data_IF_780759899122
#
_entry.id   IF_780759899122
#
_cell.length_a   1.000
_cell.length_b   1.000
_cell.length_c   1.000
_cell.angle_alpha   90.00
_cell.angle_beta   90.00
_cell.angle_gamma   90.00
#
_symmetry.space_group_name_H-M   'P 1'
#
loop_
_entity.id
_entity.type
_entity.pdbx_description
1 polymer ?
#
# COMPACT_ATOMS: atom_id res chain seq x y z
N UNK A 1 -42.01 3.49 41.03
CA UNK A 1 -41.63 3.59 39.70
C UNK A 1 -39.87 4.67 39.86
N UNK A 2 -39.35 5.24 40.53
CA UNK A 2 -38.37 6.37 40.50
C UNK A 2 -36.80 5.33 40.21
N UNK A 3 -37.46 4.44 41.77
CA UNK A 3 -35.93 3.77 41.97
C UNK A 3 -34.79 3.35 40.41
N UNK A 4 -36.25 2.22 39.58
CA UNK A 4 -35.30 1.55 38.50
C UNK A 4 -34.73 2.93 37.32
N UNK A 5 -35.42 3.92 37.23
CA UNK A 5 -34.83 4.68 36.32
C UNK A 5 -33.73 5.22 37.27
N UNK A 6 -33.68 5.85 38.32
CA UNK A 6 -32.24 5.77 38.97
C UNK A 6 -31.11 4.94 39.13
N UNK A 7 -31.15 3.67 39.16
CA UNK A 7 -30.64 2.57 38.65
C UNK A 7 -29.96 2.36 37.13
N UNK A 8 -30.98 2.22 35.77
CA UNK A 8 -30.65 2.67 34.61
C UNK A 8 -29.77 3.73 34.22
N UNK A 9 -30.08 5.07 34.85
CA UNK A 9 -29.53 6.47 34.31
C UNK A 9 -28.25 6.22 34.70
N UNK A 10 -28.07 5.66 35.88
CA UNK A 10 -26.59 5.46 36.42
C UNK A 10 -25.69 3.81 36.14
N UNK A 11 -26.28 3.08 35.56
CA UNK A 11 -25.51 2.00 34.65
C UNK A 11 -25.31 3.16 32.72
N UNK A 12 -26.07 3.60 32.68
CA UNK A 12 -26.12 4.33 31.44
C UNK A 12 -25.39 5.20 31.39
N UNK A 13 -24.96 5.87 32.19
CA UNK A 13 -23.93 7.11 32.47
C UNK A 13 -22.28 6.51 32.99
N UNK A 14 -22.44 5.05 33.47
CA UNK A 14 -21.05 4.75 33.72
C UNK A 14 -20.76 3.99 32.71
N UNK A 15 -21.66 3.32 31.71
CA UNK A 15 -21.51 2.60 30.27
C UNK A 15 -20.93 3.77 29.41
N UNK A 16 -21.24 5.25 29.55
CA UNK A 16 -21.11 6.23 28.46
C UNK A 16 -19.32 6.87 28.94
N UNK A 17 -19.36 6.94 30.32
CA UNK A 17 -17.87 7.41 31.26
C UNK A 17 -17.07 6.30 30.89
N UNK A 18 -17.09 4.78 30.63
CA UNK A 18 -16.19 3.89 30.35
C UNK A 18 -16.03 3.70 29.22
N UNK A 19 -17.15 3.68 27.97
CA UNK A 19 -16.85 4.28 26.78
C UNK A 19 -16.08 5.76 26.01
N UNK A 20 -16.42 6.58 26.78
CA UNK A 20 -15.15 7.89 26.94
C UNK A 20 -14.23 7.21 27.65
N UNK A 21 -13.77 7.03 28.62
CA UNK A 21 -12.65 6.60 28.82
C UNK A 21 -11.68 5.96 28.23
N UNK A 22 -12.13 4.95 26.96
CA UNK A 22 -11.90 3.82 26.42
C UNK A 22 -11.22 4.78 24.81
N UNK A 23 -12.46 5.38 24.63
CA UNK A 23 -11.98 6.34 23.44
C UNK A 23 -11.21 7.31 23.07
N UNK A 24 -11.29 8.34 24.59
CA UNK A 24 -10.12 9.17 24.82
C UNK A 24 -8.48 8.75 25.10
N UNK A 25 -8.73 7.49 25.72
CA UNK A 25 -6.71 7.03 25.92
C UNK A 25 -6.90 6.04 24.45
N UNK A 26 -7.79 5.80 23.89
CA UNK A 26 -7.35 4.95 22.30
C UNK A 26 -7.14 6.60 21.07
N UNK A 27 -5.77 6.08 20.66
CA UNK A 27 -4.85 6.99 19.67
C UNK A 27 -6.22 7.12 18.24
N UNK A 28 -7.73 7.16 18.54
CA UNK A 28 -8.26 7.07 17.09
C UNK A 28 -8.41 5.94 16.37
N UNK A 29 -8.13 5.06 16.59
CA UNK A 29 -8.16 3.79 16.25
C UNK A 29 -9.52 2.44 16.73
N UNK A 30 -10.48 2.93 17.52
CA UNK A 30 -11.45 2.05 17.49
C UNK A 30 -13.15 2.49 17.12
N UNK A 31 -12.75 2.19 15.86
CA UNK A 31 -14.13 1.78 15.49
C UNK A 31 -15.00 0.19 14.98
N UNK A 32 -15.63 -0.70 15.75
CA UNK A 32 -15.66 -1.98 15.91
C UNK A 32 -16.09 -2.62 14.44
N UNK A 33 -16.85 -0.79 13.30
CA UNK A 33 -17.03 -2.10 11.78
C UNK A 33 -15.82 -0.79 10.99
N UNK A 34 -14.90 -0.42 11.42
CA UNK A 34 -14.10 0.30 10.54
C UNK A 34 -13.22 -0.55 10.10
N UNK A 35 -13.08 -1.13 8.88
CA UNK A 35 -11.61 -1.83 8.16
C UNK A 35 -10.80 -1.11 8.68
N UNK A 36 -10.28 -0.97 9.62
CA UNK A 36 -9.06 -0.17 10.21
C UNK A 36 -7.79 -0.83 10.81
N UNK A 37 -6.60 -0.84 10.47
CA UNK A 37 -5.46 0.16 9.56
C UNK A 37 -5.42 0.24 8.22
N UNK A 38 -6.61 0.72 8.02
CA UNK A 38 -6.01 0.90 6.00
C UNK A 38 -5.63 2.00 5.24
N UNK A 39 -5.86 3.30 5.94
CA UNK A 39 -6.32 4.57 5.54
C UNK A 39 -5.71 6.11 6.85
N UNK A 40 -6.59 6.15 8.29
CA UNK A 40 -5.72 6.53 9.09
C UNK A 40 -4.69 5.87 9.67
N UNK A 41 -3.24 5.80 8.64
CA UNK A 41 -1.97 6.05 9.11
C UNK A 41 -1.76 7.84 9.28
N UNK A 42 -2.60 8.81 9.77
CA UNK A 42 -2.51 10.46 9.74
C UNK A 42 -1.16 10.41 10.72
N UNK A 43 -0.11 10.29 10.04
CA UNK A 43 1.63 10.82 10.28
C UNK A 43 2.59 9.80 10.55
N UNK A 44 2.17 8.63 10.33
CA UNK A 44 3.02 7.58 10.11
C UNK A 44 3.41 7.00 9.00
N UNK A 45 5.09 6.64 8.67
CA UNK A 45 5.01 6.12 7.33
C UNK A 45 3.96 4.99 6.77
N UNK A 46 3.91 5.06 5.46
CA UNK A 46 3.25 4.18 4.21
C UNK A 46 4.73 4.04 3.14
N UNK A 47 4.12 2.24 3.13
CA UNK A 47 4.38 2.04 1.40
C UNK A 47 3.11 1.64 1.00
N UNK A 48 3.34 1.64 -0.78
CA UNK A 48 2.31 1.19 -1.44
C UNK A 48 3.49 0.63 -2.79
N UNK A 49 3.10 -0.02 -3.44
CA UNK A 49 3.45 -0.70 -4.28
C UNK A 49 2.80 -0.29 -5.73
N UNK A 50 3.67 0.19 -6.61
CA UNK A 50 2.82 1.11 -8.03
C UNK A 50 3.59 0.59 -9.20
N UNK A 51 2.94 0.57 -9.95
CA UNK A 51 3.61 -0.05 -11.51
C UNK A 51 3.36 1.37 -12.21
N UNK A 52 4.43 1.41 -13.21
CA UNK A 52 4.49 2.44 -14.30
C UNK A 52 5.09 1.92 -15.28
N UNK A 53 4.79 2.59 -16.73
CA UNK A 53 5.05 2.23 -17.56
C UNK A 53 6.49 2.64 -18.28
N UNK A 54 7.21 2.11 -18.27
CA UNK A 54 8.60 2.85 -18.67
C UNK A 54 8.80 3.89 -19.75
N UNK A 55 9.15 5.19 -19.43
CA UNK A 55 9.70 6.05 -19.91
C UNK A 55 10.18 5.89 -21.30
N UNK A 56 9.93 6.25 -22.68
CA UNK A 56 10.43 6.08 -23.96
C UNK A 56 11.61 6.63 -24.15
N UNK A 57 12.00 7.29 -22.97
CA UNK A 57 13.34 8.18 -23.24
C UNK A 57 14.94 7.27 -22.22
N UNK A 58 14.64 6.44 -21.74
CA UNK A 58 15.83 5.35 -21.19
C UNK A 58 16.47 4.74 -22.08
N UNK A 59 17.62 5.04 -22.92
CA UNK A 59 18.61 4.82 -23.41
C UNK A 59 19.48 4.65 -22.70
N UNK A 60 19.99 5.00 -21.89
CA UNK A 60 21.42 5.31 -21.28
C UNK A 60 21.91 4.17 -20.54
N UNK A 61 21.42 2.82 -20.69
CA UNK A 61 21.71 1.54 -19.72
C UNK A 61 21.66 1.76 -18.45
N UNK A 62 20.84 2.73 -17.67
CA UNK A 62 20.83 2.88 -16.67
C UNK A 62 19.03 2.02 -16.24
N UNK A 63 18.94 2.33 -15.36
CA UNK A 63 17.68 2.21 -15.07
C UNK A 63 16.65 2.84 -15.52
N UNK A 64 15.34 2.25 -15.75
CA UNK A 64 14.45 2.92 -16.32
C UNK A 64 13.74 3.62 -15.73
N UNK A 65 13.58 4.98 -15.94
CA UNK A 65 12.51 6.10 -15.17
C UNK A 65 11.30 6.09 -15.26
N UNK A 66 10.52 6.09 -13.84
CA UNK A 66 9.01 6.01 -14.06
C UNK A 66 8.84 6.91 -14.98
N UNK A 67 7.43 6.21 -15.39
CA UNK A 67 6.59 7.16 -16.74
C UNK A 67 5.34 7.12 -16.10
N UNK A 68 4.31 6.54 -16.86
CA UNK A 68 3.27 6.99 -16.65
C UNK A 68 2.02 6.18 -15.50
N UNK A 69 1.67 6.07 -14.38
CA UNK A 69 1.11 5.32 -13.87
C UNK A 69 0.26 4.53 -14.55
N UNK A 70 0.51 2.95 -13.94
CA UNK A 70 -1.11 1.69 -14.46
C UNK A 70 -1.91 1.80 -13.82
N UNK A 71 -2.89 1.93 -14.36
CA UNK A 71 -4.02 1.76 -13.57
C UNK A 71 -4.33 0.52 -12.85
N UNK A 72 -4.57 -0.22 -11.90
CA UNK A 72 -4.80 -1.48 -12.27
C UNK A 72 -6.46 -2.18 -12.19
N UNK A 73 -7.37 -1.33 -11.84
CA UNK A 73 -8.51 -1.52 -11.58
C UNK A 73 -9.26 -1.87 -12.91
N UNK A 74 -8.99 -1.31 -13.94
CA UNK A 74 -9.45 -1.39 -15.55
C UNK A 74 -9.10 -2.78 -15.92
N UNK A 75 -7.71 -3.38 -15.27
CA UNK A 75 -7.27 -4.79 -15.74
C UNK A 75 -7.91 -5.59 -14.87
N UNK A 76 -8.69 -5.20 -13.96
CA UNK A 76 -9.33 -6.55 -12.88
C UNK A 76 -8.07 -7.06 -11.98
N UNK A 77 -7.07 -6.44 -11.68
CA UNK A 77 -5.50 -6.58 -10.67
C UNK A 77 -5.79 -6.02 -9.14
N UNK A 78 -5.53 -6.54 -8.81
CA UNK A 78 -6.14 -5.95 -7.30
C UNK A 78 -4.48 -5.42 -7.02
N UNK A 79 -3.96 -4.27 -6.79
CA UNK A 79 -2.71 -4.25 -5.97
C UNK A 79 -2.46 -4.52 -4.73
N UNK A 80 -2.90 -5.00 -4.04
CA UNK A 80 -2.59 -5.98 -3.10
C UNK A 80 -1.75 -6.95 -3.35
N UNK A 81 -2.15 -8.00 -4.35
CA UNK A 81 -1.63 -9.17 -5.36
C UNK A 81 -0.65 -8.50 -6.05
N UNK A 82 -0.30 -7.79 -6.46
CA UNK A 82 0.69 -7.01 -6.87
C UNK A 82 1.63 -6.95 -6.29
N UNK A 83 1.03 -6.12 -5.06
CA UNK A 83 2.24 -5.86 -3.82
C UNK A 83 2.75 -7.17 -3.40
N UNK A 84 1.97 -8.25 -2.87
CA UNK A 84 2.25 -9.44 -2.47
C UNK A 84 3.53 -10.58 -3.45
N UNK A 85 2.91 -10.52 -4.51
CA UNK A 85 3.84 -10.98 -5.50
C UNK A 85 5.25 -10.57 -5.65
N UNK A 86 5.05 -9.01 -5.73
CA UNK A 86 6.61 -8.24 -5.71
C UNK A 86 7.45 -8.75 -4.27
N UNK A 87 7.04 -8.83 -3.46
CA UNK A 87 7.51 -9.05 -2.56
C UNK A 87 7.97 -10.56 -2.48
N UNK A 88 7.28 -11.74 -3.01
CA UNK A 88 8.06 -12.65 -3.06
C UNK A 88 9.06 -12.57 -4.02
N UNK A 89 8.97 -11.97 -5.10
CA UNK A 89 9.70 -11.78 -6.05
C UNK A 89 11.32 -11.50 -5.54
N UNK A 90 11.36 -10.03 -4.83
CA UNK A 90 12.39 -9.79 -3.82
C UNK A 90 13.19 -10.54 -3.41
N UNK A 91 12.29 -11.54 -2.44
CA UNK A 91 12.70 -12.17 -1.53
C UNK A 91 13.35 -13.37 -2.23
N UNK A 92 13.42 -13.49 -3.26
CA UNK A 92 13.87 -14.55 -4.31
C UNK A 92 13.34 -15.45 -5.05
N UNK A 93 11.89 -15.58 -4.58
CA UNK A 93 10.68 -16.37 -4.97
C UNK A 93 10.65 -16.29 -6.77
N UNK A 94 11.15 -17.00 -7.48
CA UNK A 94 10.90 -16.96 -9.04
C UNK A 94 9.39 -17.41 -9.85
N UNK A 95 8.89 -18.34 -8.51
CA UNK A 95 7.25 -18.49 -9.44
C UNK A 95 6.42 -17.66 -9.15
N UNK A 96 6.58 -16.52 -8.43
CA UNK A 96 6.04 -15.33 -7.84
C UNK A 96 5.87 -14.20 -9.27
N UNK A 97 7.56 -14.40 -9.57
CA UNK A 97 7.70 -13.38 -10.87
C UNK A 97 7.10 -13.77 -12.54
N UNK A 98 7.02 -14.95 -12.52
CA UNK A 98 6.30 -15.69 -13.73
C UNK A 98 4.53 -15.00 -13.68
N UNK A 99 3.90 -15.56 -12.10
CA UNK A 99 2.51 -14.97 -12.16
C UNK A 99 2.19 -13.82 -12.05
N UNK A 100 3.61 -12.66 -11.48
CA UNK A 100 3.23 -11.37 -12.31
C UNK A 100 3.42 -10.59 -13.23
N UNK A 101 3.85 -11.33 -14.03
CA UNK A 101 4.09 -11.28 -15.45
C UNK A 101 2.59 -11.89 -16.07
N UNK A 102 1.75 -12.69 -15.57
CA UNK A 102 1.01 -13.52 -15.88
C UNK A 102 -0.52 -12.40 -15.83
N UNK A 103 -0.31 -11.93 -14.69
CA UNK A 103 -1.32 -10.88 -14.03
C UNK A 103 -1.84 -9.28 -14.74
N UNK A 104 -0.15 -8.96 -15.20
CA UNK A 104 0.03 -7.64 -16.00
C UNK A 104 0.64 -7.91 -17.49
N UNK A 105 0.33 -9.20 -18.21
CA UNK A 105 0.12 -9.77 -19.85
C UNK A 105 -0.11 -8.55 -20.67
N UNK A 106 -1.79 -8.31 -19.74
CA UNK A 106 -2.07 -6.96 -21.06
C UNK A 106 -1.32 -5.61 -21.47
N UNK A 107 -1.18 -5.29 -20.53
CA UNK A 107 0.16 -4.14 -20.57
C UNK A 107 1.13 -4.47 -21.02
N UNK A 108 1.98 -5.20 -20.27
CA UNK A 108 3.19 -5.92 -20.26
C UNK A 108 3.32 -6.03 -22.46
N UNK A 109 2.61 -6.30 -22.90
CA UNK A 109 2.36 -6.61 -24.45
C UNK A 109 2.57 -5.42 -25.31
N UNK A 110 2.57 -4.30 -24.30
CA UNK A 110 2.43 -3.01 -25.53
C UNK A 110 3.71 -2.61 -24.69
N UNK A 111 4.24 -1.95 -23.37
CA UNK A 111 5.15 -1.50 -22.49
C UNK A 111 5.64 -2.55 -22.05
N UNK A 112 7.20 -2.23 -21.12
CA UNK A 112 7.75 -2.10 -20.43
C UNK A 112 7.13 -1.82 -19.05
N UNK A 113 7.13 -2.54 -17.77
CA UNK A 113 6.72 -1.94 -16.94
C UNK A 113 7.37 -1.84 -15.75
N UNK A 114 7.42 -0.72 -15.14
CA UNK A 114 8.77 -0.88 -13.74
C UNK A 114 7.38 -0.56 -12.52
N UNK A 115 8.01 -1.49 -11.35
CA UNK A 115 7.30 -1.49 -10.24
C UNK A 115 7.96 -0.83 -9.44
N UNK A 116 7.92 0.20 -8.82
CA UNK A 116 8.16 1.50 -8.10
C UNK A 116 7.50 0.90 -6.09
N UNK A 117 8.02 1.20 -5.32
CA UNK A 117 7.69 1.21 -4.26
C UNK A 117 8.07 2.30 -3.77
N UNK A 118 6.47 3.08 -3.08
CA UNK A 118 6.49 4.56 -2.76
C UNK A 118 5.87 4.75 -1.53
N UNK A 119 6.99 5.30 -0.64
CA UNK A 119 7.08 5.22 0.56
C UNK A 119 6.50 6.91 1.07
N UNK A 120 5.52 6.84 1.78
CA UNK A 120 5.27 8.54 1.79
C UNK A 120 5.02 8.66 3.98
N UNK A 121 6.04 9.44 3.81
CA UNK A 121 6.34 9.99 5.13
C UNK A 121 5.89 11.43 5.59
N UNK A 122 5.38 11.69 6.54
CA UNK A 122 4.69 13.28 6.99
C UNK A 122 6.39 14.29 7.41
N UNK A 123 6.39 14.72 6.73
CA UNK A 123 7.11 15.99 7.05
C UNK A 123 7.20 17.33 7.62
N UNK A 124 6.70 17.36 8.57
CA UNK A 124 6.26 19.02 9.29
C UNK A 124 4.65 19.68 8.85
N UNK A 125 4.28 19.78 7.59
CA UNK A 125 3.25 20.29 6.69
C UNK A 125 2.93 19.70 5.74
N UNK A 126 3.51 18.55 5.17
CA UNK A 126 4.02 17.98 3.45
C UNK A 126 4.10 16.29 4.14
N UNK A 127 3.49 15.51 3.11
CA UNK A 127 3.84 14.48 2.66
C UNK A 127 5.30 14.52 1.89
N UNK A 128 6.07 13.77 2.26
CA UNK A 128 7.10 13.32 1.37
C UNK A 128 6.70 12.19 0.79
N UNK A 129 7.17 12.17 -0.56
CA UNK A 129 7.16 10.48 -1.33
C UNK A 129 8.23 10.44 -1.85
N UNK A 130 8.80 9.16 -1.52
CA UNK A 130 9.66 8.52 -1.81
C UNK A 130 9.83 7.63 -3.24
N UNK A 131 10.24 7.20 -4.24
CA UNK A 131 9.70 6.16 -5.07
C UNK A 131 11.13 5.56 -5.24
N UNK A 132 11.06 4.08 -4.85
CA UNK A 132 12.21 3.13 -4.87
C UNK A 132 12.14 2.18 -6.07
N UNK A 133 12.54 2.06 -7.41
CA UNK A 133 12.58 0.98 -8.30
C UNK A 133 12.68 -0.34 -7.95
N UNK A 134 11.97 -1.20 -8.12
CA UNK A 134 11.91 -2.58 -7.49
C UNK A 134 12.29 -3.84 -8.47
N UNK A 135 11.48 -3.54 -9.58
CA UNK A 135 11.48 -4.45 -10.45
C UNK A 135 11.47 -3.41 -11.67
N UNK A 136 11.96 -4.39 -12.80
CA UNK A 136 11.38 -4.42 -14.11
C UNK A 136 10.68 -5.63 -14.98
N UNK A 137 10.14 -5.05 -15.51
CA UNK A 137 9.33 -6.16 -15.94
C UNK A 137 9.46 -6.10 -17.69
N UNK A 138 9.38 -7.03 -18.39
CA UNK A 138 9.34 -7.34 -20.14
C UNK A 138 8.83 -8.28 -20.23
N UNK A 139 8.14 -8.64 -21.50
CA UNK A 139 7.55 -9.87 -22.30
C UNK A 139 8.09 -11.24 -21.13
N UNK A 140 9.44 -11.08 -21.43
CA UNK A 140 10.33 -12.29 -21.73
C UNK A 140 10.79 -12.34 -20.48
N UNK A 141 11.57 -11.52 -19.87
CA UNK A 141 12.56 -11.10 -18.75
C UNK A 141 11.51 -10.31 -17.98
N UNK A 142 12.58 -10.65 -16.76
CA UNK A 142 12.15 -9.66 -14.89
C UNK A 142 13.88 -9.91 -14.33
N UNK A 143 13.50 -8.13 -14.50
CA UNK A 143 15.18 -7.22 -13.57
C UNK A 143 14.53 -7.26 -12.46
N UNK A 144 15.86 -7.43 -11.28
CA UNK A 144 15.39 -7.23 -9.98
C UNK A 144 16.74 -5.95 -10.05
N UNK A 145 16.36 -4.48 -9.56
CA UNK A 145 16.77 -3.19 -8.82
C UNK A 145 17.81 -3.90 -8.44
N UNK A 146 19.33 -3.55 -8.49
CA UNK A 146 20.66 -3.23 -7.95
C UNK A 146 20.29 -2.84 -6.83
N UNK A 147 19.54 -3.23 -5.65
CA UNK A 147 20.19 -2.87 -4.37
C UNK A 147 21.51 -2.67 -3.99
N UNK A 148 22.04 -1.70 -3.93
CA UNK A 148 23.52 -1.91 -3.35
C UNK A 148 23.33 -2.82 -1.63
N UNK A 149 24.00 -4.14 -1.41
CA UNK A 149 24.23 -4.97 -0.42
C UNK A 149 24.04 -3.89 0.73
N UNK A 150 23.50 -4.49 2.18
CA UNK A 150 23.54 -3.26 3.16
C UNK A 150 25.01 -3.24 3.66
#
# INVERSE_FOLDING_TARGET
MTSLRSRSIRALIATLCVYGVLVATHQGEFWPFSIYPMFSQAGHPWSRVVVHEVAADTTDGSWPRPGRPLALRPLGVKANDVAALTAAVVAGDLGSGRQLQRLLAPPLAQHDLLVVRVHGRLEADSVALIHEPVLLLRPDTLLRYPTPAP
#
